data_IF_906383210717
#
_entry.id   IF_906383210717
#
_cell.length_a   1.000
_cell.length_b   1.000
_cell.length_c   1.000
_cell.angle_alpha   90.00
_cell.angle_beta   90.00
_cell.angle_gamma   90.00
#
_symmetry.space_group_name_H-M   'P 1'
#
loop_
_entity.id
_entity.type
_entity.pdbx_description
1 polymer ?
#
# COMPACT_ATOMS: atom_id res chain seq x y z
N UNK A 1 -32.08 9.49 -16.31
CA UNK A 1 -30.21 10.02 -15.84
C UNK A 1 -29.78 11.47 -16.62
N UNK A 2 -29.84 11.88 -15.19
CA UNK A 2 -29.73 13.88 -15.37
C UNK A 2 -28.68 13.81 -15.97
N UNK A 3 -28.63 15.29 -17.60
CA UNK A 3 -27.34 15.49 -18.34
C UNK A 3 -25.84 15.62 -17.37
N UNK A 4 -26.12 16.25 -16.02
CA UNK A 4 -25.09 16.09 -14.93
C UNK A 4 -24.49 15.10 -14.50
N UNK A 5 -25.29 13.58 -14.70
CA UNK A 5 -24.77 12.57 -14.19
C UNK A 5 -23.96 11.98 -14.89
N UNK A 6 -24.36 12.00 -16.97
CA UNK A 6 -23.53 11.89 -17.14
C UNK A 6 -22.05 12.09 -17.14
N UNK A 7 -21.81 13.58 -16.99
CA UNK A 7 -20.70 14.12 -17.14
C UNK A 7 -19.12 13.87 -16.11
N UNK A 8 -19.87 13.19 -14.89
CA UNK A 8 -18.93 12.24 -13.82
C UNK A 8 -18.48 11.04 -14.59
N UNK A 9 -19.55 10.40 -15.06
CA UNK A 9 -19.05 9.06 -15.62
C UNK A 9 -17.95 8.53 -15.75
N UNK A 10 -17.79 9.32 -17.24
CA UNK A 10 -16.25 9.13 -17.69
C UNK A 10 -14.91 9.67 -16.92
N UNK A 11 -14.28 10.55 -16.43
CA UNK A 11 -14.23 10.74 -15.68
C UNK A 11 -13.65 9.66 -14.53
N UNK A 12 -14.51 9.07 -13.64
CA UNK A 12 -14.59 8.27 -12.77
C UNK A 12 -14.11 6.74 -13.35
N UNK A 13 -14.35 6.45 -14.27
CA UNK A 13 -13.88 5.25 -14.77
C UNK A 13 -12.11 5.44 -15.35
N UNK A 14 -11.82 6.52 -15.48
CA UNK A 14 -10.62 6.76 -16.10
C UNK A 14 -9.32 6.84 -14.28
N UNK A 15 -10.68 7.00 -13.18
CA UNK A 15 -9.40 7.34 -12.04
C UNK A 15 -9.87 6.00 -11.31
N UNK A 16 -10.79 5.58 -11.78
CA UNK A 16 -10.91 3.60 -11.20
C UNK A 16 -9.41 2.92 -12.22
N UNK A 17 -9.66 3.33 -13.35
CA UNK A 17 -8.28 2.44 -14.22
C UNK A 17 -6.98 2.81 -13.41
N UNK A 18 -6.79 4.05 -12.65
CA UNK A 18 -5.24 4.90 -12.37
C UNK A 18 -5.56 3.91 -11.05
N UNK A 19 -6.60 3.82 -9.96
CA UNK A 19 -6.92 2.69 -8.70
C UNK A 19 -6.38 1.38 -9.13
N UNK A 20 -6.78 0.87 -10.32
CA UNK A 20 -6.70 -0.42 -10.57
C UNK A 20 -5.03 -0.26 -10.94
N UNK A 21 -4.25 0.57 -11.48
CA UNK A 21 -3.06 0.58 -11.53
C UNK A 21 -2.35 0.62 -10.51
N UNK A 22 -2.88 1.40 -9.49
CA UNK A 22 -1.78 1.48 -7.95
C UNK A 22 -1.66 0.11 -7.53
N UNK A 23 -2.83 -0.53 -7.62
CA UNK A 23 -2.95 -1.74 -6.74
C UNK A 23 -2.43 -2.84 -7.41
N UNK A 24 -2.27 -2.85 -9.03
CA UNK A 24 -1.41 -3.93 -10.01
C UNK A 24 -0.24 -3.70 -9.08
N UNK A 25 0.29 -2.61 -9.35
CA UNK A 25 2.02 -2.27 -9.34
C UNK A 25 2.14 -2.45 -7.71
N UNK A 26 1.27 -2.20 -6.99
CA UNK A 26 1.67 -1.91 -5.38
C UNK A 26 2.04 -3.58 -4.90
N UNK A 27 0.96 -4.06 -5.03
CA UNK A 27 0.95 -5.44 -4.81
C UNK A 27 1.68 -6.52 -5.11
N UNK A 28 2.35 -6.44 -6.72
CA UNK A 28 3.50 -7.24 -7.21
C UNK A 28 4.65 -7.29 -5.98
N UNK A 29 5.08 -6.55 -5.13
CA UNK A 29 5.73 -6.50 -4.24
C UNK A 29 5.89 -8.51 -3.32
N UNK A 30 4.65 -8.65 -3.26
CA UNK A 30 4.95 -9.86 -2.44
C UNK A 30 5.30 -10.98 -3.44
N UNK A 31 4.89 -10.95 -4.65
CA UNK A 31 5.54 -11.86 -5.52
C UNK A 31 7.02 -11.99 -5.61
N UNK A 32 7.47 -10.56 -5.89
CA UNK A 32 9.08 -10.02 -6.21
C UNK A 32 9.63 -10.56 -5.30
N UNK A 33 9.54 -10.27 -4.14
CA UNK A 33 9.87 -10.96 -2.76
C UNK A 33 10.47 -12.00 -2.92
N UNK A 34 10.09 -13.15 -2.65
CA UNK A 34 10.33 -14.47 -2.95
C UNK A 34 11.50 -14.45 -4.36
N UNK A 35 10.81 -13.96 -5.79
CA UNK A 35 11.67 -13.93 -7.08
C UNK A 35 12.91 -14.00 -6.73
N UNK A 36 13.11 -12.40 -6.00
CA UNK A 36 14.54 -11.80 -5.80
C UNK A 36 15.42 -12.29 -4.99
N UNK A 37 14.82 -13.03 -4.18
CA UNK A 37 15.11 -13.51 -3.20
C UNK A 37 16.25 -15.06 -3.74
N UNK A 38 15.61 -15.55 -4.87
CA UNK A 38 15.92 -17.05 -5.52
C UNK A 38 16.64 -16.41 -6.45
N UNK A 39 16.50 -15.37 -7.16
CA UNK A 39 17.39 -15.30 -7.92
C UNK A 39 18.51 -14.70 -7.72
N UNK A 40 18.61 -13.93 -6.68
CA UNK A 40 19.92 -13.08 -6.54
C UNK A 40 20.40 -13.71 -5.12
N UNK A 41 20.30 -14.82 -4.82
CA UNK A 41 20.45 -15.40 -3.29
C UNK A 41 20.42 -14.71 -2.07
N UNK A 42 19.78 -13.90 -1.54
CA UNK A 42 19.34 -12.79 -0.59
C UNK A 42 18.52 -13.63 0.67
N UNK A 43 19.28 -13.16 1.64
CA UNK A 43 18.81 -13.30 3.13
C UNK A 43 17.46 -12.75 2.99
N UNK A 44 16.48 -12.83 3.97
CA UNK A 44 15.08 -12.44 4.58
C UNK A 44 15.86 -10.67 4.34
N UNK A 45 16.35 -10.22 5.46
CA UNK A 45 16.48 -8.58 5.70
C UNK A 45 17.14 -7.75 4.63
N UNK A 46 18.03 -8.80 3.29
CA UNK A 46 17.99 -8.21 1.91
C UNK A 46 16.90 -8.29 1.28
N UNK A 47 15.83 -9.37 1.33
CA UNK A 47 14.72 -9.48 0.14
C UNK A 47 13.88 -8.50 0.43
N UNK A 48 13.79 -7.79 2.04
CA UNK A 48 12.47 -7.17 2.05
C UNK A 48 13.71 -5.50 1.70
N UNK A 49 14.33 -5.11 1.22
CA UNK A 49 14.77 -3.92 0.61
C UNK A 49 13.46 -3.73 -0.59
N UNK A 50 12.94 -4.65 -1.35
CA UNK A 50 12.34 -4.42 -2.48
C UNK A 50 10.54 -3.61 -1.56
N UNK A 51 10.44 -4.17 -0.33
CA UNK A 51 9.56 -2.87 0.20
C UNK A 51 9.94 -1.75 0.38
N UNK A 52 11.00 -1.84 0.95
CA UNK A 52 12.31 -0.63 1.76
C UNK A 52 12.14 0.47 0.20
N UNK A 53 12.58 0.11 -0.86
CA UNK A 53 13.24 0.80 -2.07
C UNK A 53 11.58 1.04 -2.75
N UNK A 54 10.95 0.82 -2.66
CA UNK A 54 9.13 1.07 -3.35
C UNK A 54 8.61 2.36 -2.56
N UNK A 55 8.61 1.51 -0.70
CA UNK A 55 7.63 2.59 0.06
C UNK A 55 8.19 3.81 0.55
N UNK A 56 9.92 4.05 0.59
CA UNK A 56 10.40 4.91 1.03
C UNK A 56 10.22 6.33 -0.09
N UNK A 57 9.94 5.79 -1.55
CA UNK A 57 9.27 6.75 -2.30
C UNK A 57 8.30 7.52 -1.53
N UNK A 58 7.35 7.38 -1.02
CA UNK A 58 6.25 7.96 -0.84
C UNK A 58 7.14 8.91 0.49
N UNK A 59 7.86 8.89 1.25
CA UNK A 59 8.77 9.74 2.45
C UNK A 59 9.42 10.84 1.05
N UNK A 60 10.12 10.50 0.29
CA UNK A 60 11.28 11.08 -0.14
C UNK A 60 10.02 12.05 -1.47
N UNK A 61 8.93 12.09 -1.90
CA UNK A 61 8.05 12.08 -2.66
C UNK A 61 7.30 13.02 -2.08
N UNK A 62 6.73 12.97 -0.55
CA UNK A 62 5.37 13.49 -0.47
C UNK A 62 5.36 14.89 -0.49
N UNK A 63 6.29 15.78 -0.41
CA UNK A 63 6.86 17.20 -0.25
C UNK A 63 6.65 17.60 -1.71
N UNK A 64 7.78 17.02 -2.43
CA UNK A 64 7.70 17.34 -3.95
C UNK A 64 6.95 17.17 -4.98
N UNK A 65 6.02 16.04 -4.80
CA UNK A 65 4.82 15.88 -5.36
C UNK A 65 3.84 16.78 -5.46
N UNK A 66 3.68 17.40 -3.87
CA UNK A 66 2.77 18.53 -3.79
C UNK A 66 3.32 19.87 -4.79
N UNK A 67 4.45 20.10 -4.70
CA UNK A 67 5.16 21.41 -5.61
C UNK A 67 5.13 21.61 -7.12
N UNK A 68 5.01 19.91 -7.46
CA UNK A 68 4.98 19.77 -8.88
C UNK A 68 3.51 19.68 -9.30
N UNK A 69 2.81 19.08 -8.86
CA UNK A 69 1.30 19.49 -8.99
C UNK A 69 0.71 20.37 -9.30
N UNK A 70 1.14 21.79 -8.34
CA UNK A 70 0.76 22.97 -8.25
C UNK A 70 1.93 23.80 -9.34
N UNK A 71 2.42 23.24 -10.15
CA UNK A 71 3.35 23.89 -11.46
C UNK A 71 2.86 23.37 -12.83
N UNK A 72 2.39 22.07 -12.24
CA UNK A 72 1.81 21.41 -13.79
C UNK A 72 0.75 20.62 -13.83
N UNK A 73 -0.15 21.13 -12.46
CA UNK A 73 -1.79 20.68 -12.65
C UNK A 73 -1.48 19.10 -12.54
N UNK A 74 -3.07 18.81 -12.17
CA UNK A 74 -3.57 17.50 -11.65
C UNK A 74 -3.45 16.55 -12.69
N UNK A 75 -4.12 16.52 -14.01
CA UNK A 75 -4.22 15.74 -15.35
C UNK A 75 -2.92 15.78 -15.82
N UNK A 76 -1.71 16.70 -15.73
CA UNK A 76 -0.27 16.53 -16.24
C UNK A 76 0.50 15.81 -15.44
N UNK A 77 0.23 15.78 -14.29
CA UNK A 77 0.59 15.61 -12.93
C UNK A 77 0.53 13.82 -12.61
N UNK A 78 -0.81 13.00 -13.32
CA UNK A 78 -1.18 12.00 -13.32
C UNK A 78 -0.34 11.56 -14.44
N UNK A 79 -0.24 12.29 -15.24
CA UNK A 79 0.29 11.11 -16.83
C UNK A 79 2.44 11.55 -16.35
N UNK A 80 2.46 12.29 -15.71
CA UNK A 80 3.77 12.16 -15.60
C UNK A 80 4.02 10.88 -14.57
N UNK A 81 3.62 11.25 -13.51
CA UNK A 81 3.86 9.73 -12.52
C UNK A 81 3.50 8.89 -13.51
N UNK A 82 2.97 8.18 -14.25
CA UNK A 82 2.57 7.14 -15.05
C UNK A 82 3.70 7.28 -15.78
N UNK A 83 3.95 8.07 -16.22
CA UNK A 83 5.49 7.98 -17.12
C UNK A 83 6.86 7.50 -16.29
N UNK A 84 6.91 8.12 -15.06
CA UNK A 84 8.13 7.99 -14.39
C UNK A 84 7.82 6.21 -13.97
N UNK A 85 6.55 5.94 -13.38
CA UNK A 85 6.71 4.23 -13.30
C UNK A 85 6.95 3.50 -14.45
N UNK A 86 6.27 3.86 -15.72
CA UNK A 86 7.34 3.01 -17.17
C UNK A 86 8.73 3.04 -16.82
N UNK A 87 9.52 4.46 -16.83
CA UNK A 87 10.72 4.34 -16.56
C UNK A 87 11.00 3.18 -15.94
N UNK A 88 10.49 3.28 -14.37
CA UNK A 88 10.83 2.46 -13.47
C UNK A 88 10.94 1.33 -13.63
N UNK A 89 9.91 0.63 -14.52
CA UNK A 89 9.45 -0.80 -14.92
C UNK A 89 10.80 -0.96 -15.84
N UNK A 90 11.35 -0.09 -16.79
CA UNK A 90 11.96 -0.68 -17.83
C UNK A 90 13.59 -0.61 -16.92
N UNK A 91 13.84 0.22 -16.04
CA UNK A 91 15.02 -0.44 -15.31
C UNK A 91 15.31 -1.56 -15.10
N UNK A 92 13.88 -2.47 -15.05
CA UNK A 92 13.88 -4.01 -15.15
C UNK A 92 14.66 -4.97 -15.62
N UNK A 93 15.07 -4.21 -16.98
CA UNK A 93 15.66 -5.07 -18.05
C UNK A 93 17.00 -5.25 -17.99
N UNK A 94 17.57 -3.88 -17.95
CA UNK A 94 19.22 -3.88 -17.50
C UNK A 94 19.93 -4.49 -16.25
N UNK A 95 18.96 -4.33 -15.31
CA UNK A 95 18.82 -5.44 -14.04
C UNK A 95 18.75 -6.85 -14.01
N UNK A 96 17.60 -7.00 -14.83
CA UNK A 96 17.36 -8.57 -15.12
C UNK A 96 18.75 -9.29 -15.95
N UNK A 97 19.09 -8.55 -16.73
CA UNK A 97 20.23 -8.96 -17.84
C UNK A 97 21.45 -8.74 -17.59
N UNK A 98 21.78 -8.17 -16.39
CA UNK A 98 23.23 -8.75 -14.90
C UNK A 98 23.47 -9.00 -13.99
N UNK A 99 22.04 -9.54 -13.45
CA UNK A 99 21.38 -10.06 -12.16
C UNK A 99 21.62 -9.05 -11.49
N UNK A 100 21.50 -7.77 -11.35
CA UNK A 100 21.86 -6.44 -10.28
C UNK A 100 20.79 -6.43 -9.31
N UNK A 101 20.84 -6.77 -8.08
CA UNK A 101 20.08 -6.65 -7.22
C UNK A 101 20.00 -4.99 -6.70
N UNK A 102 20.84 -4.02 -7.05
CA UNK A 102 20.61 -2.82 -6.65
C UNK A 102 20.06 -1.70 -8.02
N UNK A 103 20.34 -2.66 -9.43
CA UNK A 103 19.07 -1.81 -10.07
C UNK A 103 18.28 -2.29 -10.29
N UNK A 104 17.29 -3.12 -9.71
CA UNK A 104 15.99 -3.85 -9.14
C UNK A 104 15.60 -2.77 -8.11
N UNK A 105 16.21 -2.52 -7.35
CA UNK A 105 15.60 -1.69 -6.30
C UNK A 105 15.87 -0.20 -6.39
N UNK A 106 16.44 -0.01 -7.37
CA UNK A 106 16.61 1.66 -7.91
C UNK A 106 15.20 1.43 -9.25
N UNK A 107 14.23 0.35 -10.02
CA UNK A 107 13.41 0.76 -10.69
C UNK A 107 12.34 0.43 -9.93
N UNK A 108 12.14 0.26 -8.33
CA UNK A 108 11.35 -0.35 -7.28
C UNK A 108 10.92 1.20 -7.26
N UNK A 109 12.85 1.78 -6.64
CA UNK A 109 11.78 3.55 -6.14
C UNK A 109 11.41 4.21 -6.86
N UNK A 110 11.82 4.40 -8.58
CA UNK A 110 11.51 5.44 -9.53
C UNK A 110 9.72 4.64 -9.57
N UNK A 111 9.79 3.39 -9.92
CA UNK A 111 8.17 3.23 -9.76
C UNK A 111 7.53 3.59 -8.27
N UNK A 112 7.57 3.56 -7.70
CA UNK A 112 7.28 4.13 -5.85
C UNK A 112 7.11 5.72 -5.89
N UNK A 113 8.20 6.24 -6.83
CA UNK A 113 8.28 7.69 -6.82
C UNK A 113 7.12 8.37 -8.17
N UNK A 114 6.49 7.64 -9.38
CA UNK A 114 5.72 7.95 -9.93
C UNK A 114 4.19 7.53 -9.30
N UNK A 115 4.17 6.20 -8.29
CA UNK A 115 3.14 5.95 -7.92
C UNK A 115 2.72 7.36 -6.70
N UNK A 116 3.80 7.67 -6.05
CA UNK A 116 3.14 8.71 -5.26
C UNK A 116 2.54 10.42 -5.66
N UNK A 117 3.43 10.26 -6.97
CA UNK A 117 2.73 11.93 -7.39
C UNK A 117 1.39 11.34 -8.26
N UNK A 118 1.05 10.13 -8.58
CA UNK A 118 0.18 9.43 -9.23
C UNK A 118 -1.17 9.70 -7.97
N UNK A 119 -0.87 9.58 -7.00
CA UNK A 119 -1.69 9.32 -5.91
C UNK A 119 -2.08 10.93 -5.21
N UNK A 120 -0.28 11.46 -5.03
CA UNK A 120 -1.18 12.80 -4.58
C UNK A 120 -2.09 13.62 -5.10
N UNK A 121 -2.06 13.16 -6.89
CA UNK A 121 -3.15 13.92 -7.81
C UNK A 121 -4.54 13.49 -7.83
N UNK A 122 -4.51 11.93 -7.96
CA UNK A 122 -6.03 11.17 -7.74
C UNK A 122 -6.91 10.89 -6.89
N UNK A 123 -6.26 10.95 -5.58
CA UNK A 123 -6.79 11.00 -4.47
C UNK A 123 -8.12 12.51 -4.14
N UNK A 124 -7.19 13.28 -4.53
CA UNK A 124 -8.19 14.30 -4.34
C UNK A 124 -9.22 14.24 -5.29
N UNK A 125 -8.83 14.46 -6.36
CA UNK A 125 -9.61 14.43 -7.85
C UNK A 125 -10.95 13.27 -7.64
N UNK A 126 -10.82 12.37 -7.06
CA UNK A 126 -11.99 11.34 -6.68
C UNK A 126 -12.73 11.36 -5.35
N UNK A 127 -12.21 12.49 -4.83
CA UNK A 127 -13.26 13.38 -3.63
C UNK A 127 -14.24 13.93 -4.38
N UNK A 128 -13.44 14.76 -4.72
CA UNK A 128 -14.31 16.36 -5.34
C UNK A 128 -15.14 16.09 -6.57
N UNK A 129 -14.94 15.27 -7.47
CA UNK A 129 -15.56 14.75 -9.00
C UNK A 129 -16.87 14.22 -8.70
N UNK A 130 -18.08 15.05 -8.19
CA UNK A 130 -19.44 14.64 -8.15
C UNK A 130 -19.65 14.92 -6.11
N UNK A 131 -21.24 14.74 -6.10
CA UNK A 131 -21.95 14.83 -4.85
C UNK A 131 -20.94 14.66 -3.56
N UNK A 132 -20.36 15.61 -2.34
CA UNK A 132 -19.67 15.03 -2.00
C UNK A 132 -19.99 14.27 -0.57
N UNK A 133 -21.31 14.34 -0.30
CA UNK A 133 -22.16 13.47 0.03
C UNK A 133 -21.77 11.65 -0.27
N UNK A 134 -21.38 11.64 -1.59
CA UNK A 134 -20.94 10.12 -2.16
C UNK A 134 -19.83 9.89 -2.01
N UNK A 135 -18.52 10.79 -1.67
CA UNK A 135 -17.53 10.77 -1.39
C UNK A 135 -16.83 9.18 -0.62
N UNK A 136 -17.30 9.14 0.71
CA UNK A 136 -16.85 7.95 1.54
C UNK A 136 -17.20 6.75 0.47
N UNK A 137 -18.13 6.47 -1.03
CA UNK A 137 -18.66 5.48 -1.62
C UNK A 137 -17.64 5.38 -2.98
N UNK A 138 -17.52 6.72 -3.44
CA UNK A 138 -16.54 6.49 -4.63
C UNK A 138 -14.83 6.05 -4.23
N UNK A 139 -14.65 6.25 -2.77
CA UNK A 139 -13.48 6.39 -2.49
C UNK A 139 -13.11 4.67 -2.28
N UNK A 140 -14.27 3.97 -1.53
CA UNK A 140 -14.61 2.71 -1.53
C UNK A 140 -14.48 2.00 -2.31
N UNK A 141 -15.12 2.29 -3.51
CA UNK A 141 -15.04 1.58 -5.10
C UNK A 141 -13.85 1.62 -5.54
N UNK A 142 -13.10 2.58 -5.12
CA UNK A 142 -11.58 2.61 -5.88
C UNK A 142 -10.79 1.48 -4.65
N UNK A 143 -10.67 1.57 -3.61
CA UNK A 143 -10.25 0.98 -2.81
C UNK A 143 -10.28 -0.95 -3.59
N UNK A 144 -11.51 -0.90 -3.54
CA UNK A 144 -12.13 -2.67 -3.89
C UNK A 144 -11.59 -2.56 -5.59
N UNK A 145 -11.18 -1.55 -6.32
CA UNK A 145 -10.52 -1.74 -7.72
C UNK A 145 -9.64 -1.84 -7.50
N UNK A 146 -8.65 -1.28 -6.56
CA UNK A 146 -6.76 -1.45 -6.16
C UNK A 146 -6.62 -2.36 -5.92
N UNK A 147 -7.54 -3.44 -4.86
CA UNK A 147 -7.33 -4.92 -4.34
C UNK A 147 -7.90 -5.67 -5.50
N UNK A 148 -8.82 -5.69 -6.35
CA UNK A 148 -9.10 -6.61 -7.44
C UNK A 148 -7.86 -6.50 -8.08
N UNK A 149 -7.19 -5.86 -8.89
CA UNK A 149 -6.29 -5.41 -9.54
C UNK A 149 -5.05 -6.28 -8.97
N UNK A 150 -4.58 -6.14 -7.59
CA UNK A 150 -3.78 -6.62 -6.81
C UNK A 150 -3.38 -8.09 -7.09
N UNK A 151 -4.97 -8.55 -6.55
CA UNK A 151 -4.80 -10.13 -7.02
C UNK A 151 -4.59 -10.36 -8.41
N UNK A 152 -5.19 -9.58 -9.13
CA UNK A 152 -4.79 -10.26 -11.19
C UNK A 152 -3.49 -10.22 -11.01
N UNK A 153 -2.84 -9.26 -10.63
CA UNK A 153 -1.13 -9.04 -10.94
C UNK A 153 -0.76 -10.25 -9.98
N UNK A 154 -0.50 -10.60 -9.07
CA UNK A 154 -0.44 -11.59 -7.95
C UNK A 154 -0.45 -13.15 -8.97
N UNK A 155 -1.47 -13.25 -9.32
CA UNK A 155 -1.61 -14.47 -10.13
C UNK A 155 -1.14 -14.47 -11.74
N UNK A 156 -1.20 -13.60 -12.13
CA UNK A 156 -0.61 -13.74 -13.40
C UNK A 156 0.65 -13.60 -13.30
N UNK A 157 1.42 -12.58 -12.24
CA UNK A 157 3.01 -12.70 -12.14
C UNK A 157 3.51 -14.39 -11.56
N UNK A 158 2.87 -14.41 -10.35
CA UNK A 158 3.25 -16.29 -10.24
C UNK A 158 3.49 -17.50 -11.10
N UNK A 159 2.31 -17.52 -12.11
CA UNK A 159 2.34 -17.96 -13.33
C UNK A 159 3.83 -17.40 -14.18
N UNK A 160 3.66 -16.91 -14.21
CA UNK A 160 5.03 -16.12 -15.63
C UNK A 160 6.03 -16.49 -14.97
N UNK A 161 6.12 -16.31 -13.09
CA UNK A 161 7.65 -16.41 -12.93
C UNK A 161 7.79 -17.95 -12.20
N UNK A 162 7.15 -18.46 -11.54
CA UNK A 162 6.65 -19.79 -10.61
C UNK A 162 5.87 -20.96 -11.84
N UNK A 163 6.04 -20.84 -13.17
CA UNK A 163 5.54 -21.80 -13.71
C UNK A 163 6.15 -23.40 -13.66
N UNK A 164 7.53 -23.63 -13.52
CA UNK A 164 8.24 -25.14 -13.35
C UNK A 164 9.17 -24.95 -12.08
N UNK A 165 8.36 -24.61 -10.98
CA UNK A 165 9.28 -23.88 -9.90
C UNK A 165 9.78 -25.19 -9.16
N UNK A 166 9.37 -26.35 -9.17
CA UNK A 166 9.67 -27.58 -8.40
C UNK A 166 11.02 -28.47 -9.70
N UNK A 167 10.85 -28.44 -10.62
CA UNK A 167 11.98 -28.51 -11.21
C UNK A 167 13.18 -27.26 -11.42
N UNK A 168 13.06 -26.03 -10.99
CA UNK A 168 14.12 -25.54 -10.93
C UNK A 168 14.69 -25.31 -9.76
N UNK A 169 13.71 -25.30 -8.53
CA UNK A 169 14.52 -25.57 -7.07
C UNK A 169 15.34 -26.55 -6.90
N UNK A 170 14.81 -27.94 -7.99
CA UNK A 170 16.07 -28.73 -7.99
C UNK A 170 16.93 -29.38 -8.31
N UNK A 171 16.68 -28.38 -9.75
CA UNK A 171 18.26 -27.81 -10.62
C UNK A 171 19.49 -26.87 -9.53
N UNK A 172 18.71 -25.94 -9.08
CA UNK A 172 19.20 -24.66 -8.03
C UNK A 172 20.53 -25.40 -7.75
N UNK A 173 19.49 -26.01 -6.60
CA UNK A 173 19.98 -27.28 -5.35
C UNK A 173 21.06 -27.97 -5.52
N UNK A 174 21.15 -28.43 -7.35
CA UNK A 174 22.26 -29.99 -8.07
C UNK A 174 23.12 -29.28 -8.36
N UNK A 175 23.03 -27.86 -8.92
CA UNK A 175 24.37 -26.85 -9.62
C UNK A 175 24.86 -25.93 -8.80
N UNK A 176 26.55 -25.48 -9.36
CA UNK A 176 27.30 -25.08 -8.55
C UNK A 176 28.20 -24.17 -9.63
N UNK A 177 29.41 -23.31 -9.43
CA UNK A 177 29.47 -22.44 -10.22
C UNK A 177 29.33 -21.74 -11.69
N UNK A 178 29.69 -21.83 -12.21
CA UNK A 178 29.09 -21.49 -13.65
C UNK A 178 27.69 -21.72 -14.59
N UNK A 179 27.29 -22.80 -13.93
CA UNK A 179 25.93 -23.66 -14.29
C UNK A 179 24.81 -23.05 -13.81
N UNK A 180 25.20 -23.08 -12.01
CA UNK A 180 23.89 -22.59 -11.65
C UNK A 180 24.19 -20.59 -11.35
N UNK A 181 25.32 -19.89 -12.32
CA UNK A 181 24.79 -19.08 -12.53
C UNK A 181 23.80 -18.69 -13.76
N UNK A 182 24.20 -19.23 -15.10
CA UNK A 182 23.66 -19.42 -15.82
C UNK A 182 21.54 -19.82 -15.80
N UNK A 183 21.61 -20.42 -14.65
CA UNK A 183 19.99 -20.89 -14.41
C UNK A 183 20.16 -19.93 -13.76
N UNK A 184 20.56 -19.02 -12.57
CA UNK A 184 19.87 -17.83 -12.15
C UNK A 184 20.27 -16.67 -13.19
N UNK A 185 20.49 -16.57 -14.01
CA UNK A 185 20.43 -15.50 -14.67
C UNK A 185 19.47 -15.55 -15.62
N UNK A 186 18.96 -17.01 -16.08
CA UNK A 186 17.96 -16.99 -17.20
C UNK A 186 16.14 -17.17 -16.27
N UNK A 187 16.58 -17.29 -14.60
CA UNK A 187 15.38 -16.94 -13.92
C UNK A 187 15.50 -15.43 -13.70
N UNK A 188 16.60 -14.39 -13.45
CA UNK A 188 16.53 -13.40 -13.55
C UNK A 188 15.79 -12.61 -14.90
N UNK A 189 15.59 -12.99 -16.04
CA UNK A 189 15.08 -12.81 -17.29
C UNK A 189 13.91 -12.92 -16.94
N UNK A 190 13.52 -13.44 -16.34
CA UNK A 190 11.64 -13.96 -16.53
C UNK A 190 11.09 -12.82 -16.16
N UNK A 191 11.36 -11.57 -15.77
CA UNK A 191 10.90 -10.12 -15.14
C UNK A 191 10.56 -9.53 -16.49
N UNK A 192 11.50 -9.75 -17.46
CA UNK A 192 11.70 -8.66 -19.02
C UNK A 192 10.47 -8.58 -19.16
N UNK A 193 9.85 -9.49 -19.89
CA UNK A 193 8.52 -9.75 -20.59
C UNK A 193 7.20 -8.79 -19.99
N UNK A 194 7.35 -9.69 -18.32
CA UNK A 194 6.16 -8.44 -17.29
C UNK A 194 6.32 -7.21 -17.71
N UNK A 195 7.73 -6.64 -17.38
CA UNK A 195 7.80 -5.35 -17.14
C UNK A 195 7.94 -4.46 -18.10
N UNK A 196 8.16 -4.99 -19.29
CA UNK A 196 8.10 -4.63 -20.66
C UNK A 196 6.02 -4.00 -20.88
N UNK A 197 5.64 -5.14 -20.68
CA UNK A 197 4.28 -5.12 -21.35
C UNK A 197 3.73 -3.52 -20.31
N UNK A 198 4.30 -4.34 -18.88
CA UNK A 198 3.54 -3.09 -17.92
C UNK A 198 4.11 -1.44 -18.11
N UNK A 199 5.43 -1.91 -18.28
CA UNK A 199 5.76 -0.26 -18.67
C UNK A 199 4.71 0.48 -20.14
N UNK A 200 4.55 -0.62 -21.60
CA UNK A 200 3.85 -0.05 -22.41
C UNK A 200 2.65 -0.02 -21.97
N UNK A 201 2.20 -0.53 -21.27
CA UNK A 201 0.59 -0.19 -20.10
C UNK A 201 0.47 1.34 -19.70
N UNK A 202 1.73 1.57 -18.69
CA UNK A 202 1.63 2.32 -18.38
C UNK A 202 1.49 4.07 -19.23
N UNK A 203 2.60 3.62 -19.91
CA UNK A 203 2.85 4.75 -21.06
C UNK A 203 1.86 4.77 -21.77
N UNK A 204 0.79 3.78 -22.29
CA UNK A 204 -0.19 4.11 -23.01
C UNK A 204 -1.30 4.93 -22.13
N UNK A 205 -1.36 4.41 -21.18
CA UNK A 205 -2.44 5.20 -20.11
C UNK A 205 -2.12 6.93 -19.82
N UNK A 206 -0.82 7.07 -19.73
CA UNK A 206 0.06 8.41 -19.75
C UNK A 206 -0.63 9.29 -20.69
N UNK A 207 -0.22 8.47 -21.86
CA UNK A 207 -0.85 9.65 -23.27
C UNK A 207 -2.11 9.78 -23.11
N UNK A 208 -3.31 8.47 -22.85
CA UNK A 208 -4.79 8.54 -23.19
C UNK A 208 -5.28 9.97 -22.01
N UNK A 209 -4.68 9.55 -20.96
CA UNK A 209 -4.88 10.87 -19.80
C UNK A 209 -4.45 12.27 -20.36
N UNK A 210 -3.63 12.49 -20.99
CA UNK A 210 -3.40 13.31 -21.61
C UNK A 210 -3.96 14.19 -22.58
N UNK A 211 -4.75 13.19 -23.25
CA UNK A 211 -6.08 13.40 -24.46
C UNK A 211 -7.43 13.46 -23.74
N UNK A 212 -7.57 12.85 -22.99
CA UNK A 212 -8.78 12.36 -21.78
C UNK A 212 -9.80 14.10 -21.67
N UNK A 213 -8.99 15.37 -21.91
CA UNK A 213 -9.61 16.44 -21.56
C UNK A 213 -10.24 16.37 -20.04
N UNK A 214 -9.83 15.82 -18.66
CA UNK A 214 -9.95 15.72 -17.62
C UNK A 214 -10.11 17.45 -17.01
N UNK A 215 -11.44 17.56 -16.40
CA UNK A 215 -11.41 18.88 -15.77
C UNK A 215 -10.25 19.27 -14.81
N UNK A 216 -9.74 20.40 -14.92
CA UNK A 216 -9.09 20.55 -14.06
C UNK A 216 -9.37 20.94 -12.73
N UNK A 217 -9.12 20.78 -11.36
CA UNK A 217 -9.88 20.77 -10.34
C UNK A 217 -8.54 21.59 -9.90
N UNK A 218 -8.97 22.70 -9.48
CA UNK A 218 -8.78 23.48 -8.15
C UNK A 218 -9.24 22.97 -6.49
N UNK A 219 -7.93 22.36 -5.96
CA UNK A 219 -8.36 21.69 -4.39
C UNK A 219 -8.70 22.88 -3.30
N UNK A 220 -8.27 24.25 -3.57
CA UNK A 220 -7.70 25.45 -3.13
C UNK A 220 -9.38 26.02 -3.18
N UNK A 221 -9.99 26.17 -4.12
CA UNK A 221 -11.38 27.06 -4.47
C UNK A 221 -12.87 26.09 -3.71
N UNK A 222 -12.58 24.78 -3.77
CA UNK A 222 -13.91 23.51 -3.68
C UNK A 222 -13.41 22.87 -2.12
N UNK A 223 -12.23 22.79 -1.67
CA UNK A 223 -12.19 22.78 0.21
C UNK A 223 -12.22 23.44 1.07
N UNK A 224 -12.80 24.76 0.69
CA UNK A 224 -12.96 25.56 1.70
C UNK A 224 -14.15 25.97 2.84
N UNK A 225 -15.28 25.48 2.38
CA UNK A 225 -16.70 25.41 3.22
C UNK A 225 -16.30 24.40 4.36
N UNK A 226 -16.40 24.45 5.67
CA UNK A 226 -16.33 23.52 6.25
C UNK A 226 -15.23 23.42 7.62
N UNK A 227 -13.84 24.21 7.49
CA UNK A 227 -13.61 24.97 8.57
C UNK A 227 -13.93 26.25 9.15
N UNK A 228 -14.36 25.71 10.60
CA UNK A 228 -14.51 26.92 11.31
C UNK A 228 -13.28 26.73 12.26
N UNK A 229 -12.83 28.32 11.76
CA UNK A 229 -11.19 28.76 11.91
C UNK A 229 -11.41 29.05 13.44
N UNK A 230 -11.05 28.26 14.64
CA UNK A 230 -10.81 28.31 16.06
C UNK A 230 -9.74 27.91 16.09
N UNK A 231 -8.21 27.54 15.46
CA UNK A 231 -7.16 27.37 15.88
C UNK A 231 -6.28 28.16 16.57
N UNK A 232 -5.90 29.06 17.45
CA UNK A 232 -5.14 29.68 18.15
C UNK A 232 -3.44 29.04 17.84
N UNK A 233 -3.54 27.52 17.37
CA UNK A 233 -2.22 27.35 17.61
C UNK A 233 -1.27 27.45 15.98
N UNK A 234 -0.20 28.07 16.31
CA UNK A 234 0.49 28.55 15.35
C UNK A 234 1.27 27.71 14.35
N UNK A 235 1.49 26.30 14.89
CA UNK A 235 1.96 25.01 14.04
C UNK A 235 1.23 23.89 13.74
N UNK A 236 1.38 23.22 13.04
CA UNK A 236 0.88 21.97 12.95
C UNK A 236 1.32 20.52 14.23
N UNK A 237 2.34 21.38 14.59
CA UNK A 237 3.11 20.41 15.31
C UNK A 237 2.41 20.74 17.00
N UNK A 238 2.05 21.73 16.70
CA UNK A 238 1.14 21.66 18.32
C UNK A 238 -0.65 20.65 18.05
N UNK A 239 -0.42 19.98 17.31
CA UNK A 239 -1.75 19.08 17.70
C UNK A 239 -1.16 17.58 17.98
N UNK A 240 -1.21 17.20 19.11
CA UNK A 240 -0.65 15.72 19.38
C UNK A 240 -1.16 14.93 19.24
N UNK A 241 -2.64 14.80 19.07
CA UNK A 241 -3.40 13.89 18.44
C UNK A 241 -3.03 13.39 16.83
N UNK A 242 -2.42 14.22 15.99
CA UNK A 242 -2.21 14.44 14.68
C UNK A 242 -0.33 13.43 14.82
N UNK A 243 0.21 14.20 15.80
CA UNK A 243 1.88 13.15 15.30
C UNK A 243 1.27 12.15 15.80
N UNK A 244 0.38 11.43 17.26
CA UNK A 244 0.14 10.33 17.35
C UNK A 244 -1.06 9.47 16.29
N UNK A 245 -1.03 10.01 15.68
CA UNK A 245 -1.76 9.60 14.26
C UNK A 245 -0.87 9.15 13.00
N UNK A 246 -0.11 10.15 13.04
CA UNK A 246 0.86 10.00 12.04
C UNK A 246 1.70 8.69 12.33
N UNK A 247 2.19 8.78 13.81
CA UNK A 247 3.04 7.45 14.35
C UNK A 247 1.88 6.02 13.93
N UNK A 248 0.71 6.27 14.28
CA UNK A 248 -0.33 5.00 14.10
C UNK A 248 -0.30 4.71 12.35
N UNK A 249 -0.48 5.64 11.40
CA UNK A 249 -0.23 5.67 10.19
C UNK A 249 1.02 4.41 9.51
N UNK A 250 2.03 5.28 10.92
CA UNK A 250 3.13 4.52 10.52
C UNK A 250 3.50 2.99 10.75
N UNK A 251 2.99 2.48 11.91
CA UNK A 251 2.73 1.08 12.50
C UNK A 251 1.73 0.28 11.46
N UNK A 252 0.42 0.81 11.45
CA UNK A 252 -0.76 0.19 10.45
C UNK A 252 0.13 -0.04 9.34
N UNK A 253 0.33 0.72 8.29
CA UNK A 253 1.34 0.71 6.72
C UNK A 253 2.06 -0.66 7.19
N UNK A 254 3.00 -0.37 8.30
CA UNK A 254 3.66 -1.36 8.60
C UNK A 254 3.20 -2.66 8.59
N UNK A 255 3.03 -3.24 9.69
CA UNK A 255 1.85 -4.17 9.85
C UNK A 255 1.14 -4.90 8.79
N UNK A 256 0.66 -3.75 7.63
CA UNK A 256 -0.37 -4.15 6.30
C UNK A 256 0.57 -4.96 5.52
N UNK A 257 1.84 -4.60 5.34
CA UNK A 257 2.89 -4.98 4.46
C UNK A 257 3.50 -6.11 4.68
N UNK A 258 3.88 -6.32 6.04
CA UNK A 258 4.24 -7.19 6.83
C UNK A 258 3.25 -8.42 6.24
N UNK A 259 2.10 -7.85 6.87
CA UNK A 259 1.03 -9.29 6.11
C UNK A 259 0.95 -9.93 5.04
N UNK A 260 0.88 -8.97 4.12
CA UNK A 260 0.93 -9.31 2.45
C UNK A 260 2.14 -9.89 1.99
N UNK A 261 3.02 -8.86 2.33
CA UNK A 261 4.30 -9.31 1.71
C UNK A 261 5.32 -10.24 1.57
N UNK A 262 5.20 -10.45 2.95
CA UNK A 262 5.75 -11.43 3.79
C UNK A 262 4.85 -13.20 3.32
N UNK A 263 3.97 -12.84 3.81
CA UNK A 263 3.42 -14.39 3.14
C UNK A 263 3.83 -15.25 2.43
N UNK A 264 4.33 -15.18 1.62
CA UNK A 264 5.26 -15.82 0.40
C UNK A 264 5.93 -16.57 0.97
N UNK A 265 7.16 -16.10 1.59
CA UNK A 265 8.59 -16.29 1.90
C UNK A 265 7.94 -17.03 3.11
N UNK A 266 7.03 -16.76 4.19
CA UNK A 266 6.16 -17.49 5.52
C UNK A 266 5.87 -18.77 5.09
N UNK A 267 4.98 -19.05 4.22
CA UNK A 267 4.36 -19.96 3.53
C UNK A 267 5.24 -20.99 3.00
N UNK A 268 6.60 -20.63 2.50
CA UNK A 268 7.59 -21.66 2.05
C UNK A 268 8.26 -22.19 3.42
N UNK A 269 8.42 -21.46 4.65
CA UNK A 269 8.66 -21.64 5.87
C UNK A 269 7.95 -22.46 6.84
N UNK A 270 6.55 -22.19 6.52
CA UNK A 270 5.78 -23.65 6.82
C UNK A 270 5.40 -25.15 5.79
N UNK A 271 6.13 -25.23 4.82
CA UNK A 271 6.36 -26.47 4.59
C UNK A 271 5.53 -26.48 2.76
N UNK A 272 4.99 -25.13 2.75
CA UNK A 272 4.11 -24.84 1.41
C UNK A 272 5.58 -24.73 0.03
N UNK A 273 5.26 -25.29 -1.12
CA UNK A 273 5.87 -25.04 -1.96
C UNK A 273 5.59 -23.61 -2.47
N UNK A 274 6.56 -23.03 -3.63
CA UNK A 274 6.95 -21.80 -4.09
C UNK A 274 5.83 -21.25 -4.91
N UNK A 275 5.00 -22.15 -5.37
CA UNK A 275 3.95 -21.38 -6.09
C UNK A 275 2.74 -21.42 -5.60
N UNK A 276 2.49 -22.03 -4.38
CA UNK A 276 1.28 -22.29 -3.75
C UNK A 276 1.30 -20.91 -2.77
N UNK A 277 2.70 -20.64 -2.14
CA UNK A 277 3.22 -19.75 -1.31
C UNK A 277 2.85 -18.59 -1.59
N UNK A 278 3.12 -18.40 -3.11
CA UNK A 278 3.36 -17.01 -3.77
C UNK A 278 1.68 -16.37 -4.42
N UNK A 279 0.97 -17.68 -3.85
CA UNK A 279 -0.96 -17.33 -4.04
C UNK A 279 -1.22 -16.97 -2.76
N UNK A 280 -0.23 -16.96 -1.52
CA UNK A 280 -1.33 -16.74 -0.28
C UNK A 280 -1.63 -15.31 0.07
N UNK A 281 -0.72 -14.47 -0.94
CA UNK A 281 -0.70 -12.81 -0.94
C UNK A 281 -2.18 -12.12 -1.33
N UNK A 282 -2.83 -13.61 -2.40
CA UNK A 282 -4.35 -13.46 -3.21
C UNK A 282 -5.10 -13.55 -2.21
N UNK A 283 -4.89 -14.24 -0.94
CA UNK A 283 -5.96 -14.84 0.04
C UNK A 283 -5.91 -13.67 1.12
N UNK A 284 -4.92 -12.85 1.47
CA UNK A 284 -4.96 -12.06 1.94
C UNK A 284 -5.36 -10.53 1.61
N UNK A 285 -5.28 -10.19 0.33
CA UNK A 285 -6.32 -9.30 -0.56
C UNK A 285 -7.30 -9.79 -0.64
N UNK A 286 -8.28 -10.79 -0.68
CA UNK A 286 -9.40 -11.26 -0.80
C UNK A 286 -9.59 -10.70 0.65
N UNK A 287 -9.31 -11.59 2.06
CA UNK A 287 -9.91 -11.07 3.28
C UNK A 287 -9.81 -9.45 3.23
N UNK A 288 -8.99 -8.81 3.13
CA UNK A 288 -9.02 -7.28 3.65
C UNK A 288 -9.70 -6.45 2.38
N UNK A 289 -10.45 -7.47 1.17
CA UNK A 289 -11.23 -6.64 0.39
C UNK A 289 -12.91 -6.93 1.13
N UNK A 290 -13.22 -7.96 1.52
CA UNK A 290 -14.63 -8.51 2.23
C UNK A 290 -14.29 -7.25 3.26
N UNK A 291 -13.38 -7.13 4.63
CA UNK A 291 -13.10 -6.34 5.35
C UNK A 291 -13.42 -4.97 5.06
N UNK A 292 -13.28 -4.33 3.92
CA UNK A 292 -13.46 -2.89 3.27
C UNK A 292 -15.20 -3.17 2.70
N UNK A 293 -15.53 -4.22 2.04
CA UNK A 293 -16.93 -4.15 1.81
C UNK A 293 -17.84 -4.19 3.23
N UNK A 294 -17.73 -4.79 4.03
CA UNK A 294 -18.26 -4.70 5.33
C UNK A 294 -18.09 -3.37 5.84
N UNK A 295 -17.27 -2.77 5.75
CA UNK A 295 -16.84 -1.81 6.53
C UNK A 295 -18.02 -0.62 5.83
N UNK A 296 -18.08 -0.66 4.14
CA UNK A 296 -19.06 -0.04 3.68
C UNK A 296 -20.23 -0.31 4.45
N UNK A 297 -20.50 -1.05 4.52
CA UNK A 297 -21.97 -1.09 5.28
C UNK A 297 -22.45 -0.96 6.44
N UNK A 298 -21.55 -1.10 7.49
CA UNK A 298 -21.48 -0.99 8.94
C UNK A 298 -21.11 0.43 9.05
N UNK A 299 -20.01 1.06 8.64
CA UNK A 299 -19.98 2.26 8.75
C UNK A 299 -20.53 3.50 8.06
N UNK A 300 -21.31 4.62 8.75
CA UNK A 300 -21.19 4.79 10.14
C UNK A 300 -22.69 4.65 10.75
N UNK A 301 -23.86 3.14 10.12
CA UNK A 301 -24.72 3.14 10.27
C UNK A 301 -24.87 2.45 11.75
N UNK A 302 -24.30 1.09 11.82
CA UNK A 302 -23.70 0.55 12.79
C UNK A 302 -23.00 0.84 13.56
N UNK A 303 -21.51 0.94 13.21
CA UNK A 303 -20.63 1.48 14.37
C UNK A 303 -19.84 2.41 13.97
N UNK A 304 -19.61 3.02 15.17
CA UNK A 304 -18.29 4.16 14.73
C UNK A 304 -17.58 3.97 13.95
N UNK A 305 -16.62 4.90 13.21
CA UNK A 305 -15.40 4.76 12.79
C UNK A 305 -13.86 4.14 14.00
N UNK A 306 -14.39 5.15 15.17
CA UNK A 306 -13.21 4.81 15.90
C UNK A 306 -13.87 2.89 16.95
N UNK A 307 -14.83 2.78 17.01
CA UNK A 307 -15.28 1.11 17.49
C UNK A 307 -14.45 0.31 16.54
N UNK A 308 -14.80 0.84 15.18
CA UNK A 308 -13.84 0.08 14.37
C UNK A 308 -12.61 -0.10 14.40
N UNK A 309 -11.67 0.81 14.17
CA UNK A 309 -10.59 0.63 14.73
C UNK A 309 -10.24 -0.15 15.94
N UNK A 310 -10.70 -0.03 17.05
CA UNK A 310 -10.58 -0.57 17.74
C UNK A 310 -11.08 -2.36 17.75
N UNK A 311 -11.99 -2.50 17.09
CA UNK A 311 -12.13 -3.91 16.86
C UNK A 311 -11.63 -4.37 15.83
N UNK A 312 -10.60 -4.18 15.04
CA UNK A 312 -9.99 -4.10 14.28
C UNK A 312 -8.03 -4.20 15.13
N UNK A 313 -8.08 -3.43 15.56
CA UNK A 313 -6.62 -3.79 16.41
C UNK A 313 -6.73 -4.71 17.20
N UNK A 314 -7.77 -4.92 17.52
CA UNK A 314 -8.08 -6.26 18.79
C UNK A 314 -8.23 -7.32 17.71
N UNK A 315 -8.58 -7.38 16.86
CA UNK A 315 -8.18 -8.67 16.02
C UNK A 315 -6.91 -9.12 15.79
N UNK A 316 -6.68 -7.52 15.07
CA UNK A 316 -5.07 -7.70 14.68
C UNK A 316 -3.90 -8.15 15.80
N UNK A 317 -4.40 -8.01 16.90
CA UNK A 317 -3.06 -8.37 18.21
C UNK A 317 -4.09 -9.61 18.81
N UNK A 318 -4.98 -10.36 18.24
CA UNK A 318 -5.71 -11.76 18.80
C UNK A 318 -4.79 -12.87 17.54
N UNK A 319 -4.91 -12.46 16.06
CA UNK A 319 -4.55 -13.01 15.24
C UNK A 319 -2.91 -13.21 15.21
N UNK A 320 -2.57 -12.65 15.40
CA UNK A 320 -1.33 -12.28 15.51
C UNK A 320 -0.78 -13.08 16.65
N UNK A 321 -0.97 -12.85 17.79
CA UNK A 321 -0.65 -14.54 18.63
C UNK A 321 -1.09 -15.35 18.11
N UNK A 322 -2.19 -15.58 17.36
CA UNK A 322 -2.42 -16.91 17.30
C UNK A 322 -1.57 -17.06 15.93
N UNK A 323 -1.04 -16.63 14.89
CA UNK A 323 0.01 -17.09 13.81
C UNK A 323 1.20 -17.24 14.59
N UNK A 324 1.76 -16.91 15.73
CA UNK A 324 2.93 -17.22 16.71
C UNK A 324 2.67 -18.42 17.19
N UNK A 325 1.37 -19.09 17.98
CA UNK A 325 1.16 -20.01 18.89
C UNK A 325 0.95 -21.29 17.73
N UNK A 326 1.07 -21.03 16.14
CA UNK A 326 0.23 -22.17 15.49
C UNK A 326 1.31 -21.91 14.32
N UNK A 327 0.94 -23.47 13.18
CA UNK A 327 1.79 -23.80 12.42
C UNK A 327 0.97 -23.99 10.96
N UNK A 328 1.78 -24.55 10.42
CA UNK A 328 1.47 -24.90 8.76
C UNK A 328 0.34 -23.50 8.42
N UNK A 329 -0.82 -24.83 7.86
CA UNK A 329 -2.12 -24.04 7.36
C UNK A 329 -2.97 -23.32 8.26
N UNK A 330 -2.91 -23.58 9.34
CA UNK A 330 -3.52 -22.96 10.51
C UNK A 330 -3.05 -21.90 10.62
N UNK A 331 -1.72 -21.27 10.82
CA UNK A 331 -0.57 -20.19 10.64
C UNK A 331 -0.99 -19.15 9.29
N UNK A 332 -0.83 -19.57 8.67
CA UNK A 332 -0.99 -18.93 7.33
C UNK A 332 -2.51 -18.54 7.61
N UNK A 333 -3.87 -19.21 7.71
CA UNK A 333 -4.65 -18.57 7.91
C UNK A 333 -5.13 -17.56 8.79
N UNK A 334 -4.33 -17.43 10.00
CA UNK A 334 -4.25 -16.17 10.59
C UNK A 334 -3.54 -15.18 10.53
N UNK A 335 -2.37 -15.60 9.41
CA UNK A 335 -1.59 -14.39 9.03
C UNK A 335 -2.52 -13.68 7.59
N UNK A 336 -3.52 -14.46 7.17
CA UNK A 336 -4.64 -13.75 6.27
C UNK A 336 -5.21 -12.76 6.80
N UNK A 337 -6.11 -13.59 7.67
CA UNK A 337 -7.20 -12.73 9.06
C UNK A 337 -6.38 -11.81 9.67
N UNK A 338 -5.30 -11.81 9.73
CA UNK A 338 -4.42 -9.90 9.94
C UNK A 338 -5.31 -8.99 9.00
N UNK A 339 -4.68 -9.60 7.33
CA UNK A 339 -5.08 -8.60 6.64
C UNK A 339 -6.84 -8.19 6.66
N UNK A 340 -7.83 -9.28 6.67
CA UNK A 340 -9.07 -8.75 7.18
C UNK A 340 -9.30 -7.68 8.56
N UNK A 341 -8.17 -8.01 9.43
CA UNK A 341 -8.59 -6.98 10.69
C UNK A 341 -7.66 -5.08 10.12
N UNK A 342 -7.00 -5.52 9.41
CA UNK A 342 -6.67 -4.29 8.49
C UNK A 342 -7.56 -3.27 7.92
N UNK A 343 -8.27 -3.91 7.68
CA UNK A 343 -9.07 -3.39 6.39
C UNK A 343 -9.91 -2.00 6.97
N UNK A 344 -10.76 -1.56 7.85
CA UNK A 344 -11.30 -0.68 8.49
C UNK A 344 -9.97 0.42 9.15
N UNK A 345 -8.76 -0.15 8.98
CA UNK A 345 -8.26 0.87 10.01
C UNK A 345 -7.50 2.18 9.37
N UNK A 346 -7.17 2.22 7.77
CA UNK A 346 -6.57 2.97 7.08
C UNK A 346 -8.05 4.32 6.95
N UNK A 347 -9.37 3.83 7.06
CA UNK A 347 -10.43 4.42 6.67
C UNK A 347 -10.32 5.63 8.35
N UNK A 348 -10.48 4.65 9.15
CA UNK A 348 -10.41 4.77 10.62
C UNK A 348 -9.37 6.42 11.24
N UNK A 349 -8.36 5.77 11.00
CA UNK A 349 -7.08 6.59 11.14
C UNK A 349 -7.46 7.77 10.87
N UNK A 350 -7.56 8.19 9.32
CA UNK A 350 -7.30 9.53 8.72
C UNK A 350 -8.13 10.05 9.56
N UNK A 351 -9.68 9.85 9.43
CA UNK A 351 -10.37 10.81 10.15
C UNK A 351 -10.14 11.80 11.09
N UNK A 352 -9.78 10.49 12.11
CA UNK A 352 -9.77 10.99 13.75
C UNK A 352 -8.13 12.04 14.01
N UNK A 353 -7.27 11.42 13.35
CA UNK A 353 -5.63 12.43 13.23
C UNK A 353 -5.82 13.67 12.33
N UNK A 354 -6.96 14.36 11.10
CA UNK A 354 -7.19 15.25 10.50
C UNK A 354 -8.09 16.03 11.66
N UNK A 355 -9.40 15.41 12.67
CA UNK A 355 -10.33 16.45 13.08
C UNK A 355 -9.66 17.16 14.01
N UNK A 356 -10.47 18.55 13.63
CA UNK A 356 -10.06 19.62 14.34
C UNK A 356 -8.53 20.78 13.97
N UNK A 357 -8.41 20.65 12.79
CA UNK A 357 -6.77 20.89 12.01
C UNK A 357 -7.27 22.39 11.54
N UNK A 358 -8.23 22.13 10.90
CA UNK A 358 -8.59 23.57 10.32
C UNK A 358 -7.72 23.87 9.07
N UNK A 359 -7.28 25.08 8.72
CA UNK A 359 -5.81 25.83 8.19
C UNK A 359 -4.53 24.68 7.92
N UNK A 360 -4.40 23.35 8.66
CA UNK A 360 -3.31 22.34 9.03
C UNK A 360 -3.83 21.45 8.20
N UNK A 361 -4.94 21.17 7.92
CA UNK A 361 -5.38 19.97 7.44
C UNK A 361 -4.30 19.25 6.16
N UNK A 362 -3.87 20.43 4.80
CA UNK A 362 -3.35 20.04 4.00
C UNK A 362 -1.68 19.58 4.35
N UNK A 363 -1.31 19.88 5.35
CA UNK A 363 -0.03 19.77 5.96
C UNK A 363 -0.58 18.42 6.68
N UNK A 364 -1.42 18.27 7.50
CA UNK A 364 -1.88 17.26 8.80
C UNK A 364 -1.86 15.80 7.76
N UNK A 365 -2.36 15.85 6.02
CA UNK A 365 -2.59 14.84 5.40
C UNK A 365 -1.48 14.74 5.06
N UNK A 366 -0.24 15.61 4.36
CA UNK A 366 0.79 15.45 3.81
C UNK A 366 2.01 14.33 5.12
N UNK A 367 1.60 14.89 6.15
CA UNK A 367 2.81 13.89 7.23
C UNK A 367 1.95 12.95 7.68
N UNK A 368 0.77 12.58 7.07
CA UNK A 368 0.00 11.27 7.66
C UNK A 368 0.61 10.50 6.06
N UNK A 369 0.68 10.94 4.66
CA UNK A 369 1.65 9.98 4.14
C UNK A 369 2.61 9.72 4.02
N UNK A 370 3.26 10.85 4.89
CA UNK A 370 5.17 10.55 5.06
C UNK A 370 5.15 9.47 6.24
N UNK A 371 3.56 9.26 6.79
CA UNK A 371 4.03 7.78 7.73
C UNK A 371 3.42 6.70 6.94
N UNK A 372 3.77 6.45 5.72
CA UNK A 372 3.39 5.10 5.19
C UNK A 372 4.95 4.74 4.86
N UNK A 373 5.97 5.11 5.22
CA UNK A 373 7.01 4.86 4.99
C UNK A 373 7.45 3.59 6.13
N UNK A 374 6.51 3.39 7.58
CA UNK A 374 6.03 2.21 7.86
C UNK A 374 6.23 0.87 7.29
N UNK A 375 5.69 1.14 6.08
CA UNK A 375 5.73 -0.20 5.09
C UNK A 375 7.03 -0.42 4.26
N UNK A 376 8.25 0.50 4.43
CA UNK A 376 9.16 0.56 4.20
C UNK A 376 10.42 -0.19 5.34
N UNK A 377 9.92 0.09 6.91
CA UNK A 377 11.18 0.27 7.67
C UNK A 377 10.54 -0.92 8.62
N UNK A 378 9.47 -1.39 9.00
CA UNK A 378 8.51 -2.54 9.16
C UNK A 378 9.10 -4.02 8.83
N UNK A 379 8.91 -4.29 7.30
CA UNK A 379 9.64 -5.42 7.21
C UNK A 379 10.92 -5.47 6.72
N UNK A 380 11.57 -4.64 6.93
CA UNK A 380 13.29 -4.80 7.16
C UNK A 380 13.50 -5.14 8.49
N UNK A 381 12.88 -4.87 9.52
CA UNK A 381 12.82 -4.97 10.98
C UNK A 381 12.40 -6.71 11.07
N UNK A 382 11.17 -6.83 10.04
CA UNK A 382 10.73 -8.02 10.55
C UNK A 382 11.72 -9.48 9.80
N UNK A 383 12.61 -8.63 8.50
CA UNK A 383 13.30 -9.23 8.12
C UNK A 383 14.70 -9.63 8.48
N UNK A 384 15.11 -8.75 9.16
CA UNK A 384 16.54 -9.14 10.17
C UNK A 384 16.51 -10.27 11.23
N UNK A 385 14.98 -9.99 11.63
CA UNK A 385 14.53 -10.83 13.04
C UNK A 385 14.11 -12.28 12.26
N UNK A 386 13.94 -12.41 11.21
CA UNK A 386 13.60 -13.44 10.16
C UNK A 386 15.13 -14.12 10.13
N UNK A 387 16.24 -13.59 10.26
CA UNK A 387 17.21 -14.13 9.75
C UNK A 387 18.17 -14.74 10.58
N UNK A 388 17.47 -13.37 11.83
CA UNK A 388 18.24 -14.29 13.24
C UNK A 388 17.87 -14.98 14.24
N UNK A 389 16.40 -15.17 13.71
CA UNK A 389 15.30 -16.52 14.40
C UNK A 389 14.92 -17.29 13.52
N UNK A 390 13.69 -16.89 13.01
CA UNK A 390 12.58 -17.69 12.39
C UNK A 390 11.47 -16.80 11.75
N UNK A 391 11.03 -16.71 10.79
CA UNK A 391 9.92 -16.19 9.71
C UNK A 391 9.02 -16.01 10.43
N UNK A 392 8.68 -17.25 11.74
CA UNK A 392 7.35 -16.86 12.75
C UNK A 392 7.60 -15.99 13.85
N UNK A 393 8.99 -16.21 14.12
CA UNK A 393 9.22 -15.13 15.73
C UNK A 393 9.75 -13.95 14.97
N UNK A 394 10.01 -13.56 14.09
CA UNK A 394 9.65 -12.23 13.27
C UNK A 394 7.81 -11.85 13.52
N UNK A 395 7.09 -12.35 13.41
CA UNK A 395 5.80 -11.45 13.54
C UNK A 395 5.59 -10.88 14.78
N UNK A 396 6.34 -11.22 15.75
CA UNK A 396 6.47 -10.47 17.20
C UNK A 396 6.44 -9.25 17.04
N UNK A 397 6.87 -8.55 15.81
CA UNK A 397 7.47 -6.79 15.42
C UNK A 397 6.03 -6.41 15.03
N UNK A 398 4.82 -7.45 14.72
CA UNK A 398 3.37 -6.85 14.65
C UNK A 398 2.92 -6.80 15.93
N UNK A 399 3.16 -7.04 17.20
CA UNK A 399 1.96 -7.24 18.51
C UNK A 399 2.05 -6.09 19.20
N UNK A 400 3.28 -5.37 19.60
CA UNK A 400 3.80 -3.96 19.83
C UNK A 400 2.95 -2.53 18.92
N UNK A 401 3.08 -3.07 17.47
CA UNK A 401 2.01 -1.87 16.54
C UNK A 401 0.43 -2.19 16.30
N UNK A 402 0.06 -3.62 16.86
CA UNK A 402 -1.33 -3.41 17.55
C UNK A 402 -1.82 -3.03 18.33
N UNK A 403 -0.90 -3.21 19.81
CA UNK A 403 -1.13 -2.50 21.03
C UNK A 403 -1.12 -0.49 21.28
N UNK A 404 -0.02 -0.44 20.13
CA UNK A 404 -0.21 1.05 19.71
C UNK A 404 -1.56 1.21 18.99
N UNK A 405 -1.98 0.83 17.87
CA UNK A 405 -2.70 1.24 17.40
C UNK A 405 -3.99 1.13 18.07
N UNK A 406 -4.93 0.31 18.76
CA UNK A 406 -5.47 0.43 20.22
C UNK A 406 -5.49 1.23 21.19
N UNK A 407 -4.01 1.51 21.50
CA UNK A 407 -3.68 2.96 22.13
C UNK A 407 -4.38 4.20 21.44
N UNK A 408 -3.82 4.54 20.37
CA UNK A 408 -4.21 5.46 19.02
C UNK A 408 -5.69 5.36 19.38
N UNK A 409 -6.32 4.52 19.12
CA UNK A 409 -8.19 3.96 19.17
C UNK A 409 -8.80 4.40 20.68
N UNK A 410 -8.35 4.30 21.56
CA UNK A 410 -8.98 4.69 22.66
C UNK A 410 -8.80 5.87 23.59
N UNK A 411 -7.05 6.36 23.16
CA UNK A 411 -6.50 7.37 23.82
C UNK A 411 -6.13 7.95 22.79
N UNK A 412 -5.01 8.15 22.47
CA UNK A 412 -4.49 8.84 21.91
C UNK A 412 -5.14 9.67 20.51
N UNK A 413 -6.05 9.75 20.17
CA UNK A 413 -6.86 10.22 19.18
C UNK A 413 -7.33 11.80 19.74
N UNK A 414 -7.85 11.21 21.25
CA UNK A 414 -7.82 12.59 21.79
C UNK A 414 -7.05 13.69 22.37
N UNK A 415 -5.99 13.46 22.70
CA UNK A 415 -4.47 13.85 23.44
C UNK A 415 -4.47 15.46 22.49
N UNK A 416 -4.86 16.07 23.42
CA UNK A 416 -4.62 17.90 23.13
C UNK A 416 -5.86 18.54 22.49
N UNK A 417 -7.38 17.76 22.32
CA UNK A 417 -8.45 17.99 21.82
C UNK A 417 -8.61 18.67 23.45
N UNK A 418 -9.78 19.92 23.45
CA UNK A 418 -10.21 20.02 24.63
C UNK A 418 -11.92 19.65 24.43
N UNK A 419 -11.95 18.99 25.49
CA UNK A 419 -13.31 18.41 25.55
C UNK A 419 -14.27 19.13 25.26
N UNK A 420 -15.21 19.29 24.45
CA UNK A 420 -16.32 20.01 24.49
C UNK A 420 -17.36 19.72 25.21
N UNK A 421 -17.46 20.68 26.49
CA UNK A 421 -18.18 20.71 27.50
C UNK A 421 -19.59 20.54 26.58
N UNK A 422 -20.49 19.70 27.23
CA UNK A 422 -21.34 19.53 26.98
C UNK A 422 -22.31 20.72 27.44
N UNK A 423 -22.57 21.93 26.63
CA UNK A 423 -23.68 22.89 27.45
C UNK A 423 -24.92 22.05 26.92
N UNK A 424 -25.83 21.33 28.20
CA UNK A 424 -26.96 20.79 28.81
C UNK A 424 -27.48 21.94 28.71
N UNK A 425 -28.60 22.03 27.49
CA UNK A 425 -29.78 23.27 27.80
C UNK A 425 -30.97 21.87 27.58
#
# INVERSE_FOLDING_TARGET
>A
MNSNQRSYVFPMIIIGALFFIFGFVTWLNSVLIPFLQQACQLTDFQAYFVTFAFYISYFVMAIPSSGILKRIGFTRGMSVGLFVMAIGSLVFIPAANVRSYPLFLLGLFIQGTGLTLLQTASNPYATILGPIESAAKRISIMGVCNKVAGMIGIFILVRLLFSDTEAMTERIASLSGLELDAELDQLASRVIVPYIVMAVVLAGLALMILKAHLPEINPEEDGTEGASADSEKSSVFAFPHLMLGVLCIFVYVGVEVIAIDTIGLYGQFQGFDLKTAGNFSIYSLTALTIGYLLGVVLIPKYISQRTALVICASMGFVFGLAALATSGAVSIAFVVLLSFAHALMWPSIWPLALDGLGRFTKLGSALLVMGIVGGALLPLLYGKIADETSRQVAYWVTIPCYLYILFYATKGYKVGKREKVAVAS
#
